data_IF_756007108307
#
_entry.id   IF_756007108307
#
_cell.length_a   1.000
_cell.length_b   1.000
_cell.length_c   1.000
_cell.angle_alpha   90.00
_cell.angle_beta   90.00
_cell.angle_gamma   90.00
#
_symmetry.space_group_name_H-M   'P 1'
#
loop_
_entity.id
_entity.type
_entity.pdbx_description
1 polymer ?
#
# COMPACT_ATOMS: atom_id res chain seq x y z
N UNK A 1 9.17 -4.92 15.68
CA UNK A 1 9.96 -4.52 14.95
C UNK A 1 10.70 -3.19 14.45
N UNK A 2 11.66 -2.55 15.16
CA UNK A 2 11.96 -1.20 14.93
C UNK A 2 11.92 -0.50 13.89
N UNK A 3 11.66 0.56 13.32
CA UNK A 3 11.71 1.42 12.12
C UNK A 3 11.02 2.84 12.38
N UNK A 4 12.12 3.24 11.76
CA UNK A 4 11.87 5.09 11.63
C UNK A 4 10.04 5.19 11.06
N UNK A 5 9.55 6.09 11.92
CA UNK A 5 8.72 7.10 11.43
C UNK A 5 8.80 8.15 10.53
N UNK A 6 7.24 8.81 9.68
CA UNK A 6 7.56 9.85 9.35
C UNK A 6 7.99 10.57 10.27
N UNK A 7 7.32 10.47 11.59
CA UNK A 7 7.89 11.80 12.96
C UNK A 7 8.97 12.12 13.33
N UNK A 8 9.93 11.09 13.11
CA UNK A 8 11.50 10.55 13.25
C UNK A 8 12.32 11.59 11.99
N UNK A 9 11.97 12.27 10.70
CA UNK A 9 12.09 13.31 10.15
C UNK A 9 11.50 14.47 9.63
N UNK A 10 12.94 15.39 9.07
CA UNK A 10 12.24 16.91 9.41
C UNK A 10 11.93 17.15 8.26
N UNK A 11 10.52 17.16 7.57
CA UNK A 11 9.84 17.41 6.20
C UNK A 11 9.70 18.58 5.61
N UNK A 12 9.92 19.66 6.55
CA UNK A 12 9.51 21.03 6.78
C UNK A 12 10.23 21.30 5.30
N UNK A 13 9.42 22.08 4.41
CA UNK A 13 9.88 22.96 2.88
C UNK A 13 10.68 21.51 2.20
N UNK A 14 10.64 20.43 2.53
CA UNK A 14 11.26 19.04 1.78
C UNK A 14 10.24 18.41 0.74
N UNK A 15 10.83 18.26 -0.24
CA UNK A 15 10.23 17.30 -1.22
C UNK A 15 9.99 15.51 -1.11
N UNK A 16 8.64 15.15 -0.80
CA UNK A 16 8.38 14.43 -0.18
C UNK A 16 7.90 12.64 -1.04
N UNK A 17 8.96 12.19 -1.48
CA UNK A 17 7.97 10.94 -2.20
C UNK A 17 6.96 10.11 -1.03
N UNK A 18 5.78 9.48 -1.41
CA UNK A 18 4.55 9.50 -0.39
C UNK A 18 4.32 8.08 -1.38
N UNK A 19 4.74 6.93 -0.71
CA UNK A 19 4.27 5.86 -1.53
C UNK A 19 3.36 5.47 -1.08
N UNK A 20 1.68 5.29 -1.71
CA UNK A 20 0.33 5.21 -0.95
C UNK A 20 -0.56 3.87 -1.38
N UNK A 21 -0.66 2.89 -0.80
CA UNK A 21 -1.93 2.35 -1.43
C UNK A 21 -2.80 2.18 -2.04
N UNK A 22 -3.33 3.19 -3.03
CA UNK A 22 -4.76 3.74 -3.31
C UNK A 22 -5.58 2.86 -4.70
N UNK A 23 -4.90 1.50 -4.77
CA UNK A 23 -5.76 0.89 -5.54
C UNK A 23 -7.37 0.49 -4.94
N UNK A 24 -8.29 1.42 -5.09
CA UNK A 24 -9.56 1.27 -5.14
C UNK A 24 -10.19 0.61 -6.18
N UNK A 25 -11.06 0.12 -5.76
CA UNK A 25 -12.09 -0.71 -7.00
C UNK A 25 -13.14 0.64 -7.57
N UNK A 26 -12.99 0.68 -8.83
CA UNK A 26 -14.11 1.40 -9.51
C UNK A 26 -15.06 0.37 -10.20
N UNK A 27 -16.29 1.34 -9.92
CA UNK A 27 -17.47 0.48 -10.94
C UNK A 27 -17.10 0.90 -12.52
N UNK A 28 -18.58 0.55 -13.41
CA UNK A 28 -18.46 0.23 -15.11
C UNK A 28 -18.10 2.07 -15.38
N UNK A 29 -18.83 3.03 -14.48
CA UNK A 29 -18.92 4.04 -14.58
C UNK A 29 -17.44 4.50 -14.29
N UNK A 30 -16.41 4.16 -14.09
CA UNK A 30 -15.03 4.72 -13.19
C UNK A 30 -15.24 5.50 -11.96
N UNK A 31 -16.26 5.10 -11.67
CA UNK A 31 -16.90 5.97 -9.87
C UNK A 31 -15.77 4.98 -8.42
N UNK A 32 -15.37 5.51 -7.93
CA UNK A 32 -15.21 5.09 -6.69
C UNK A 32 -16.10 4.19 -5.61
N UNK A 33 -16.54 3.04 -5.23
CA UNK A 33 -17.09 2.31 -4.59
C UNK A 33 -17.01 2.21 -2.87
N UNK A 34 -15.32 2.47 -3.13
CA UNK A 34 -14.69 2.04 -1.92
C UNK A 34 -13.79 2.49 -1.29
N UNK A 35 -13.86 4.06 -0.40
CA UNK A 35 -12.86 4.86 0.03
C UNK A 35 -11.98 4.44 0.87
N UNK A 36 -12.06 3.18 1.64
CA UNK A 36 -11.27 2.74 2.49
C UNK A 36 -9.79 3.01 2.34
N UNK A 37 -9.28 2.56 1.17
CA UNK A 37 -7.47 2.73 0.96
C UNK A 37 -7.70 4.22 0.97
N UNK A 38 -8.13 5.15 0.12
CA UNK A 38 -8.37 6.41 0.36
C UNK A 38 -7.86 7.02 1.74
N UNK A 39 -9.02 7.01 2.27
CA UNK A 39 -8.49 7.15 4.46
C UNK A 39 -7.78 6.57 4.87
N UNK A 40 -7.05 5.50 4.75
CA UNK A 40 -6.22 5.45 5.03
C UNK A 40 -4.84 6.12 5.15
N UNK A 41 -4.53 6.44 3.92
CA UNK A 41 -3.33 7.42 3.82
C UNK A 41 -4.05 8.90 4.03
N UNK A 42 -4.85 9.38 4.54
CA UNK A 42 -4.95 10.44 5.29
C UNK A 42 -4.25 11.07 6.40
N UNK A 43 -4.02 10.29 7.27
CA UNK A 43 -3.48 10.69 8.36
C UNK A 43 -1.39 11.42 7.89
N UNK A 44 -0.93 10.40 7.21
CA UNK A 44 0.12 10.56 6.91
C UNK A 44 0.10 12.29 5.90
N UNK A 45 -1.08 12.02 5.19
CA UNK A 45 -0.88 13.10 4.08
C UNK A 45 -1.00 14.49 5.12
N UNK A 46 -2.33 14.58 5.65
CA UNK A 46 -2.68 15.54 6.78
C UNK A 46 -1.23 16.02 7.74
N UNK A 47 -0.78 14.68 8.31
CA UNK A 47 0.53 14.94 9.02
C UNK A 47 1.61 16.43 8.05
N UNK A 48 1.93 15.30 6.52
CA UNK A 48 3.01 15.85 5.84
C UNK A 48 2.80 17.41 5.40
N UNK A 49 1.47 17.69 4.83
CA UNK A 49 0.87 18.94 4.83
C UNK A 49 1.03 19.95 6.15
N UNK A 50 0.44 19.91 6.97
CA UNK A 50 0.78 20.22 8.36
C UNK A 50 2.00 21.14 8.70
N UNK A 51 2.84 20.09 8.48
CA UNK A 51 4.32 20.18 8.29
C UNK A 51 4.94 20.78 7.53
N UNK A 52 4.26 21.26 6.15
CA UNK A 52 4.28 22.05 5.27
C UNK A 52 5.78 21.44 4.33
N UNK A 53 5.67 19.81 3.96
CA UNK A 53 6.41 19.20 3.33
C UNK A 53 5.69 19.70 1.25
N UNK A 54 6.19 19.13 0.58
CA UNK A 54 5.89 19.43 -0.73
C UNK A 54 5.80 18.04 -1.38
N UNK A 55 4.34 17.32 -1.52
CA UNK A 55 3.69 16.13 -1.31
C UNK A 55 3.56 15.73 -2.69
N UNK A 56 4.56 14.39 -3.27
CA UNK A 56 4.61 13.56 -4.13
C UNK A 56 4.12 12.12 -4.07
N UNK A 57 2.53 12.07 -4.56
CA UNK A 57 1.76 10.67 -4.54
C UNK A 57 2.29 10.04 -5.09
N UNK A 58 2.47 8.54 -5.23
CA UNK A 58 2.63 7.42 -5.89
C UNK A 58 2.05 6.43 -5.34
N UNK A 59 1.02 6.07 -6.54
CA UNK A 59 0.25 4.67 -6.47
C UNK A 59 0.47 3.82 -7.47
N UNK A 60 -0.40 2.82 -7.60
CA UNK A 60 -0.64 1.81 -8.21
C UNK A 60 -2.15 1.59 -8.57
N UNK A 61 -2.86 1.35 -9.59
CA UNK A 61 -4.35 1.06 -9.70
C UNK A 61 -4.65 -0.47 -10.87
N UNK A 62 -4.96 -0.76 -10.78
CA UNK A 62 -5.35 -2.30 -11.37
C UNK A 62 -4.49 -3.09 -11.37
N UNK A 63 -4.09 -3.76 -12.70
CA UNK A 63 -2.60 -4.37 -13.14
C UNK A 63 -3.01 -4.00 -14.87
N UNK A 64 -2.27 -2.59 -15.10
CA UNK A 64 -2.31 -2.37 -16.71
C UNK A 64 -0.96 -3.09 -16.99
N UNK A 65 0.04 -3.74 -17.04
CA UNK A 65 1.02 -4.60 -17.23
C UNK A 65 2.25 -3.89 -18.17
N UNK A 66 2.81 -2.52 -17.41
CA UNK A 66 3.16 -1.38 -18.37
C UNK A 66 2.86 -1.16 -19.31
N UNK A 67 1.19 -0.79 -19.75
CA UNK A 67 0.55 0.08 -20.63
C UNK A 67 0.02 0.83 -20.18
N UNK A 68 0.15 1.86 -21.05
CA UNK A 68 -1.43 2.62 -20.56
C UNK A 68 -2.49 2.54 -20.88
N UNK A 69 -3.50 2.48 -19.81
CA UNK A 69 -5.04 2.03 -19.96
C UNK A 69 -5.94 3.31 -19.58
N UNK A 70 -6.74 3.48 -20.27
CA UNK A 70 -7.91 4.75 -19.70
C UNK A 70 -8.45 4.08 -18.72
N UNK A 71 -8.76 2.81 -18.32
CA UNK A 71 -9.45 2.45 -16.97
C UNK A 71 -8.61 2.13 -15.74
N UNK A 72 -7.79 2.09 -15.98
CA UNK A 72 -6.53 2.34 -14.69
C UNK A 72 -5.81 3.70 -14.46
N UNK A 73 -6.43 4.59 -15.27
CA UNK A 73 -5.95 6.03 -14.73
C UNK A 73 -6.04 6.58 -13.17
N UNK A 74 -5.38 7.54 -12.56
CA UNK A 74 -5.76 8.17 -11.18
C UNK A 74 -6.62 9.24 -11.13
N UNK A 75 -7.07 9.85 -12.35
CA UNK A 75 -7.78 11.22 -12.25
C UNK A 75 -8.81 10.83 -11.62
N UNK A 76 -10.11 9.85 -11.24
CA UNK A 76 -11.26 9.89 -10.42
C UNK A 76 -10.31 9.37 -8.82
N UNK A 77 -9.21 8.97 -8.91
CA UNK A 77 -8.55 9.03 -7.47
C UNK A 77 -8.44 10.27 -6.86
N UNK A 78 -7.25 11.09 -8.00
CA UNK A 78 -6.94 12.61 -7.65
C UNK A 78 -8.16 13.14 -6.92
N UNK A 79 -9.15 13.37 -7.80
CA UNK A 79 -10.49 13.70 -7.80
C UNK A 79 -11.21 14.02 -6.75
N UNK A 80 -11.12 12.10 -6.01
CA UNK A 80 -11.43 11.75 -4.76
C UNK A 80 -11.31 12.36 -3.67
N UNK A 81 -9.60 12.22 -3.67
CA UNK A 81 -8.55 12.46 -2.71
C UNK A 81 -8.76 14.14 -2.25
N UNK A 82 -8.82 15.12 -3.52
CA UNK A 82 -8.88 16.15 -3.03
C UNK A 82 -10.31 16.79 -2.41
N UNK A 83 -11.37 16.14 -3.15
CA UNK A 83 -12.47 16.22 -2.46
C UNK A 83 -12.82 15.82 -0.56
N UNK A 84 -12.38 15.04 -0.59
CA UNK A 84 -12.09 14.22 0.80
C UNK A 84 -10.93 15.58 1.80
N UNK A 85 -9.91 15.78 0.95
CA UNK A 85 -8.77 16.68 1.79
C UNK A 85 -9.63 17.96 2.15
N UNK A 86 -10.30 18.21 1.08
CA UNK A 86 -10.94 19.51 0.99
C UNK A 86 -9.98 20.93 0.76
N UNK A 87 -9.45 20.20 -0.41
CA UNK A 87 -7.61 20.85 -0.76
C UNK A 87 -7.32 20.34 -2.14
N UNK A 88 -7.15 21.22 -3.28
CA UNK A 88 -6.34 21.01 -4.24
C UNK A 88 -5.10 19.68 -4.50
N UNK A 89 -5.92 18.90 -5.22
CA UNK A 89 -4.43 18.11 -5.62
C UNK A 89 -4.44 17.85 -6.88
N UNK A 90 -2.67 18.77 -6.91
CA UNK A 90 -2.65 18.65 -8.42
C UNK A 90 -2.15 17.20 -9.16
N UNK A 91 -2.40 16.81 -10.52
CA UNK A 91 -2.29 15.61 -11.17
C UNK A 91 -1.71 15.62 -12.17
N UNK A 92 -1.01 14.64 -12.79
CA UNK A 92 -0.08 14.53 -14.21
C UNK A 92 -0.46 13.21 -14.77
N UNK A 93 -0.17 13.48 -16.16
CA UNK A 93 -0.43 11.53 -16.68
C UNK A 93 0.99 11.05 -17.13
N UNK A 94 1.99 11.78 -16.45
CA UNK A 94 3.42 11.28 -16.35
C UNK A 94 3.83 10.39 -15.41
N UNK A 95 4.25 9.38 -15.11
CA UNK A 95 4.70 8.49 -14.28
C UNK A 95 6.46 9.32 -13.62
N UNK A 96 7.80 9.46 -14.78
CA UNK A 96 8.60 10.20 -14.72
C UNK A 96 8.80 10.82 -15.79
N UNK A 97 10.01 11.74 -15.69
CA UNK A 97 10.24 12.41 -16.87
C UNK A 97 10.27 14.45 -16.85
N UNK A 98 10.52 15.05 -18.28
CA UNK A 98 10.72 16.06 -17.79
C UNK A 98 9.76 17.29 -16.84
N UNK A 99 8.56 16.31 -17.31
CA UNK A 99 6.88 17.11 -17.02
C UNK A 99 6.86 17.08 -15.82
N UNK A 100 7.20 15.64 -15.11
CA UNK A 100 7.06 15.46 -13.80
C UNK A 100 8.05 16.27 -12.88
N UNK A 101 9.32 16.46 -13.12
CA UNK A 101 10.17 17.23 -12.18
C UNK A 101 9.96 19.29 -12.52
N UNK A 102 9.31 19.64 -13.60
CA UNK A 102 8.60 20.91 -13.81
C UNK A 102 7.47 21.25 -12.78
N UNK A 103 6.91 20.28 -12.90
CA UNK A 103 5.56 20.00 -12.25
C UNK A 103 6.11 20.30 -10.51
N UNK A 104 6.97 18.91 -10.16
CA UNK A 104 7.37 19.64 -8.52
C UNK A 104 8.17 20.18 -8.36
N UNK A 105 9.31 20.96 -8.74
CA UNK A 105 9.82 22.21 -8.84
C UNK A 105 8.85 23.34 -8.52
N UNK A 106 7.90 23.30 -9.42
CA UNK A 106 6.63 24.16 -8.74
C UNK A 106 5.72 24.20 -8.04
N UNK A 107 5.85 22.80 -6.75
CA UNK A 107 5.08 22.84 -5.80
C UNK A 107 5.56 23.18 -4.46
N UNK A 108 4.83 24.37 -3.95
CA UNK A 108 4.62 24.98 -2.62
C UNK A 108 4.53 24.29 -1.49
N UNK A 109 4.87 24.90 -0.60
CA UNK A 109 4.80 24.22 1.17
C UNK A 109 3.03 23.72 1.62
N UNK A 110 2.69 22.34 1.36
CA UNK A 110 1.72 21.88 1.98
C UNK A 110 0.99 21.23 0.63
N UNK A 111 1.55 21.56 -0.62
CA UNK A 111 0.94 21.34 -2.24
C UNK A 111 1.07 19.77 -2.28
N UNK A 112 0.23 19.22 -2.86
CA UNK A 112 0.28 17.88 -3.04
C UNK A 112 -0.02 17.41 -4.44
N UNK A 113 1.09 16.75 -5.62
CA UNK A 113 1.23 15.96 -6.76
C UNK A 113 0.87 14.45 -7.09
N UNK A 114 -0.28 14.54 -7.74
CA UNK A 114 -0.05 12.91 -7.79
C UNK A 114 0.50 12.54 -9.06
N UNK A 115 1.36 11.10 -9.38
CA UNK A 115 1.86 10.73 -10.41
C UNK A 115 0.90 10.09 -10.82
N UNK A 116 0.96 9.68 -12.22
CA UNK A 116 0.48 8.80 -13.08
C UNK A 116 0.42 7.08 -12.69
N UNK A 117 -0.12 6.57 -12.82
CA UNK A 117 -0.55 4.64 -11.94
C UNK A 117 1.60 4.69 -12.12
N UNK A 118 1.70 4.25 -10.95
CA UNK A 118 3.30 3.79 -11.47
C UNK A 118 3.37 2.66 -11.97
N UNK A 119 2.22 2.07 -12.30
CA UNK A 119 2.45 0.50 -12.97
C UNK A 119 2.28 0.28 -14.82
N UNK A 120 1.92 1.82 -15.15
CA UNK A 120 1.86 2.07 -16.98
C UNK A 120 3.50 1.99 -17.25
N UNK A 121 4.66 2.57 -16.06
CA UNK A 121 6.25 2.29 -16.37
C UNK A 121 6.40 0.56 -16.30
N UNK A 122 6.90 0.25 -17.35
CA UNK A 122 7.24 -1.27 -17.57
C UNK A 122 8.32 -1.67 -16.01
N UNK A 123 9.21 -0.72 -15.87
CA UNK A 123 9.95 -1.19 -15.43
C UNK A 123 9.54 -1.16 -13.59
N UNK A 124 8.35 -0.37 -13.40
CA UNK A 124 7.99 -0.36 -11.65
C UNK A 124 7.83 -1.94 -11.06
N UNK A 125 7.13 -2.91 -12.13
CA UNK A 125 7.15 -4.33 -11.61
C UNK A 125 7.93 -5.15 -11.35
N UNK A 126 9.49 -4.74 -12.21
CA UNK A 126 10.73 -5.34 -11.99
C UNK A 126 11.95 -4.78 -11.13
N UNK A 127 11.68 -3.56 -10.59
CA UNK A 127 12.48 -3.15 -9.34
C UNK A 127 13.57 -2.29 -10.28
N UNK A 128 13.65 -1.77 -11.78
CA UNK A 128 14.16 -1.18 -12.52
C UNK A 128 15.38 0.12 -11.80
N UNK A 129 16.05 -0.22 -11.72
CA UNK A 129 16.95 0.78 -11.26
C UNK A 129 17.19 1.96 -11.49
N UNK A 130 16.80 2.02 -13.05
CA UNK A 130 16.75 3.62 -13.22
C UNK A 130 15.54 4.23 -13.30
N UNK A 131 14.71 3.65 -13.23
CA UNK A 131 13.38 4.04 -12.90
C UNK A 131 13.21 4.40 -11.17
N UNK A 132 14.00 3.76 -10.29
CA UNK A 132 14.39 3.80 -9.39
C UNK A 132 15.14 5.48 -8.52
N UNK A 133 15.73 5.51 -9.49
CA UNK A 133 16.61 6.62 -9.74
C UNK A 133 15.78 8.07 -9.74
N UNK A 134 15.14 7.74 -10.98
CA UNK A 134 14.18 8.44 -11.76
C UNK A 134 12.83 9.40 -10.53
N UNK A 135 12.87 7.95 -9.80
CA UNK A 135 12.00 8.43 -8.55
C UNK A 135 12.84 9.55 -7.82
N UNK A 136 14.03 8.95 -7.26
CA UNK A 136 14.39 9.52 -6.11
C UNK A 136 15.10 10.69 -6.58
N UNK A 137 15.50 11.44 -7.79
CA UNK A 137 15.40 12.27 -7.99
C UNK A 137 14.57 13.48 -7.57
N UNK A 138 13.32 13.19 -7.57
CA UNK A 138 12.11 14.04 -7.64
C UNK A 138 12.10 14.85 -6.13
N UNK A 139 12.50 13.81 -5.26
CA UNK A 139 12.77 14.16 -3.62
C UNK A 139 13.67 13.92 -2.92
N UNK A 140 13.58 14.85 -1.65
CA UNK A 140 14.53 15.15 -0.83
C UNK A 140 14.40 13.40 0.21
N UNK A 141 12.62 12.79 0.56
CA UNK A 141 12.37 12.35 1.48
C UNK A 141 11.88 11.08 0.82
N UNK A 142 11.34 9.76 0.91
CA UNK A 142 10.98 8.81 1.19
C UNK A 142 9.78 8.36 2.17
N UNK A 143 8.56 8.12 2.06
CA UNK A 143 7.62 7.52 3.10
C UNK A 143 6.92 6.87 2.35
N UNK A 144 7.12 5.36 2.72
CA UNK A 144 6.11 4.53 2.60
C UNK A 144 5.46 4.11 3.08
N UNK A 145 4.07 4.19 3.06
CA UNK A 145 2.75 4.35 3.52
C UNK A 145 1.89 2.94 2.88
N UNK A 146 2.54 2.41 2.23
CA UNK A 146 2.02 1.76 1.14
C UNK A 146 1.59 0.06 1.69
N UNK A 147 1.27 -0.54 3.36
CA UNK A 147 1.41 -1.65 3.62
C UNK A 147 0.77 -2.89 2.50
N UNK A 148 -0.02 -2.70 2.29
CA UNK A 148 -0.26 -4.04 1.39
C UNK A 148 0.40 -4.28 -0.17
N UNK A 149 1.22 -3.15 -0.21
CA UNK A 149 2.25 -3.37 -1.10
C UNK A 149 3.49 -3.72 -1.18
N UNK A 150 3.78 -3.43 0.15
CA UNK A 150 5.36 -3.93 0.93
C UNK A 150 5.74 -5.26 1.09
N UNK A 151 5.26 -6.24 0.35
CA UNK A 151 5.91 -7.68 0.31
C UNK A 151 6.42 -7.77 -1.13
N UNK A 152 5.98 -6.63 -2.05
CA UNK A 152 6.81 -6.88 -3.49
C UNK A 152 7.96 -5.66 -3.43
N UNK A 153 8.64 -6.23 -4.04
CA UNK A 153 10.09 -5.03 -4.91
C UNK A 153 9.78 -4.96 -5.36
N UNK A 154 9.23 -3.41 -5.82
CA UNK A 154 8.95 -2.73 -7.01
C UNK A 154 9.84 -1.45 -6.70
N UNK A 155 10.10 -1.12 -8.13
CA UNK A 155 10.44 0.45 -8.33
C UNK A 155 10.29 1.47 -6.98
N UNK A 156 8.92 1.62 -6.79
CA UNK A 156 8.23 2.54 -6.21
C UNK A 156 8.52 2.43 -4.84
N UNK A 157 8.14 1.12 -4.43
CA UNK A 157 8.11 0.36 -2.99
C UNK A 157 9.51 0.07 -2.14
N UNK A 158 10.43 -0.03 -3.18
CA UNK A 158 11.55 -0.77 -2.64
C UNK A 158 12.99 0.11 -3.32
N UNK A 159 12.90 0.00 -4.69
CA UNK A 159 13.97 0.63 -5.51
C UNK A 159 14.35 1.93 -4.67
N UNK A 160 13.02 3.21 -5.30
CA UNK A 160 13.57 4.22 -4.62
C UNK A 160 13.86 4.17 -2.88
N UNK A 161 13.12 3.55 -2.07
CA UNK A 161 13.20 3.50 -0.66
C UNK A 161 14.85 3.39 -0.30
N UNK A 162 15.81 2.79 -1.17
CA UNK A 162 17.06 2.51 -0.98
C UNK A 162 17.97 3.76 -0.85
N UNK A 163 17.80 4.65 -2.21
CA UNK A 163 18.22 5.98 -2.77
C UNK A 163 17.62 7.59 -1.63
N UNK A 164 17.09 6.96 -1.22
CA UNK A 164 16.69 8.03 -0.21
C UNK A 164 16.59 7.82 1.32
N UNK A 165 16.71 8.99 2.38
CA UNK A 165 16.47 8.27 3.67
C UNK A 165 14.91 8.09 3.64
N UNK A 166 14.70 7.19 4.40
CA UNK A 166 13.61 6.16 4.17
C UNK A 166 12.91 6.17 5.42
N UNK A 167 11.69 6.39 5.56
CA UNK A 167 10.59 5.82 7.08
C UNK A 167 9.19 5.31 6.68
N UNK A 168 8.78 4.94 7.51
CA UNK A 168 7.28 4.59 7.61
C UNK A 168 6.16 5.54 7.56
N UNK A 169 5.24 5.70 6.77
CA UNK A 169 3.96 6.64 7.06
C UNK A 169 3.24 6.04 8.53
N UNK A 170 2.20 6.59 8.78
CA UNK A 170 1.61 6.45 9.84
C UNK A 170 0.41 5.10 9.76
N UNK A 171 0.45 4.54 8.69
CA UNK A 171 -0.18 3.49 8.40
C UNK A 171 -0.02 2.36 8.35
N UNK A 172 1.29 2.50 7.73
CA UNK A 172 2.89 1.51 7.45
C UNK A 172 3.37 1.64 9.10
N UNK A 173 3.37 2.20 9.82
CA UNK A 173 3.56 2.32 11.54
C UNK A 173 2.53 1.43 12.08
N UNK A 174 1.50 2.12 12.04
CA UNK A 174 0.21 1.33 12.61
C UNK A 174 0.53 -0.40 12.44
N UNK A 175 0.39 -0.82 10.63
CA UNK A 175 0.64 -2.18 10.61
C UNK A 175 1.35 -3.11 10.87
N UNK A 176 2.42 -2.13 10.85
CA UNK A 176 3.72 -2.87 11.56
C UNK A 176 4.05 -3.29 13.12
N UNK A 177 3.33 -2.04 13.80
CA UNK A 177 3.41 -2.29 15.18
C UNK A 177 2.20 -3.14 15.75
N UNK A 178 0.91 -3.39 14.97
CA UNK A 178 0.12 -4.35 14.84
C UNK A 178 0.94 -6.03 14.57
N UNK A 179 1.44 -6.09 13.44
CA UNK A 179 1.97 -7.23 13.54
C UNK A 179 3.34 -7.51 14.15
N UNK A 180 3.60 -6.54 14.91
CA UNK A 180 4.86 -6.98 15.90
C UNK A 180 4.22 -7.09 17.19
N UNK A 181 3.48 -6.61 17.40
CA UNK A 181 2.90 -7.30 18.84
C UNK A 181 2.02 -8.27 19.23
N UNK A 182 1.17 -8.93 17.47
CA UNK A 182 1.01 -10.25 17.59
C UNK A 182 1.97 -11.10 17.61
N UNK A 183 2.81 -10.95 16.72
CA UNK A 183 4.40 -11.91 16.79
C UNK A 183 5.60 -12.11 17.83
N UNK A 184 5.61 -11.19 18.38
CA UNK A 184 6.37 -10.80 19.33
C UNK A 184 6.22 -10.97 20.74
N UNK A 185 4.50 -10.35 20.80
CA UNK A 185 4.77 -10.85 22.20
C UNK A 185 2.96 -10.57 22.42
N UNK A 186 2.25 -11.28 22.32
CA UNK A 186 0.31 -11.47 21.95
C UNK A 186 0.02 -11.34 23.17
N UNK A 187 -0.98 -10.62 23.28
CA UNK A 187 -2.08 -10.59 24.35
C UNK A 187 -2.63 -11.77 24.45
N UNK A 188 -2.41 -12.67 26.00
CA UNK A 188 -3.25 -13.86 25.79
C UNK A 188 -4.35 -14.21 27.07
N UNK A 189 -5.58 -14.63 26.28
CA UNK A 189 -5.11 -15.69 25.10
C UNK A 189 -5.56 -15.33 23.63
N UNK A 190 -4.51 -15.40 22.97
CA UNK A 190 -4.57 -15.04 21.81
C UNK A 190 -5.07 -16.56 20.62
N UNK A 191 -6.25 -16.33 20.05
CA UNK A 191 -6.88 -16.86 19.60
C UNK A 191 -7.17 -16.22 17.91
N UNK A 192 -6.32 -17.57 16.43
CA UNK A 192 -6.39 -17.19 15.54
C UNK A 192 -7.68 -17.46 14.60
N UNK A 193 -8.67 -16.52 13.50
CA UNK A 193 -9.76 -17.34 13.30
C UNK A 193 -9.46 -17.40 11.52
N UNK A 194 -9.14 -19.10 11.16
CA UNK A 194 -8.87 -19.04 9.87
C UNK A 194 -10.28 -19.27 9.04
N UNK A 195 -10.66 -18.66 7.72
CA UNK A 195 -11.42 -19.07 6.75
C UNK A 195 -11.03 -18.78 5.40
N UNK A 196 -11.79 -19.40 4.53
CA UNK A 196 -11.75 -19.32 3.04
C UNK A 196 -11.90 -20.98 2.41
N UNK A 197 -11.66 -21.29 1.18
CA UNK A 197 -12.28 -22.71 0.55
C UNK A 197 -10.69 -23.61 0.38
N UNK A 198 -10.06 -23.04 -0.29
CA UNK A 198 -8.66 -24.07 -0.18
C UNK A 198 -7.90 -24.12 1.22
N UNK A 199 -7.27 -25.25 1.49
CA UNK A 199 -6.30 -25.09 2.79
C UNK A 199 -5.19 -24.85 1.86
N UNK A 200 -4.58 -25.72 0.99
CA UNK A 200 -3.29 -25.41 0.33
C UNK A 200 -2.52 -23.73 0.36
N UNK A 201 -3.70 -22.49 0.21
CA UNK A 201 -3.22 -21.71 0.04
C UNK A 201 -2.99 -20.70 1.31
N UNK A 202 -3.18 -21.55 2.37
CA UNK A 202 -2.85 -21.46 4.24
C UNK A 202 -2.40 -21.84 4.82
N UNK A 203 -1.58 -23.30 4.00
CA UNK A 203 -0.80 -24.03 5.12
C UNK A 203 0.16 -23.30 5.43
N UNK A 204 1.33 -22.50 5.07
CA UNK A 204 1.84 -22.14 5.51
C UNK A 204 1.78 -20.88 6.35
N UNK A 205 0.03 -19.94 6.63
CA UNK A 205 0.11 -19.24 7.23
C UNK A 205 -0.54 -20.30 8.55
N UNK A 206 -1.20 -21.47 8.64
CA UNK A 206 -1.62 -22.30 9.99
C UNK A 206 -0.22 -22.68 10.77
N UNK A 207 0.88 -23.09 9.78
CA UNK A 207 1.77 -23.72 10.54
C UNK A 207 2.62 -22.60 11.36
N UNK A 208 2.36 -22.05 10.70
CA UNK A 208 2.94 -20.25 11.61
C UNK A 208 2.17 -19.88 12.98
N UNK A 209 0.94 -19.87 12.76
CA UNK A 209 0.09 -19.00 13.52
C UNK A 209 -0.15 -20.75 15.23
N UNK A 210 0.28 -21.95 14.59
CA UNK A 210 0.31 -22.57 15.77
C UNK A 210 1.19 -22.99 16.39
N UNK A 211 2.11 -21.78 16.17
CA UNK A 211 3.08 -21.92 17.20
C UNK A 211 3.17 -21.10 18.35
N UNK A 212 2.03 -19.97 17.54
CA UNK A 212 2.30 -18.59 18.55
C UNK A 212 1.07 -18.57 18.89
N UNK A 213 -0.28 -19.28 18.54
CA UNK A 213 -1.55 -18.89 18.91
C UNK A 213 -2.08 -20.16 20.27
N UNK A 214 -2.87 -19.64 21.48
CA UNK A 214 -3.66 -20.70 22.24
C UNK A 214 -4.58 -21.03 21.78
N UNK A 215 -5.46 -20.86 20.69
CA UNK A 215 -6.79 -21.16 20.27
C UNK A 215 -6.39 -20.94 18.10
N UNK A 216 -6.79 -21.93 17.79
CA UNK A 216 -6.40 -22.06 16.33
C UNK A 216 -8.46 -22.30 15.49
N UNK A 217 -8.81 -21.56 15.72
CA UNK A 217 -10.14 -22.23 14.72
C UNK A 217 -10.59 -21.75 13.36
N UNK A 218 -10.82 -22.80 12.83
CA UNK A 218 -11.24 -23.40 11.50
C UNK A 218 -12.45 -23.12 11.22
N UNK A 219 -12.81 -22.61 9.75
CA UNK A 219 -14.17 -22.21 9.41
C UNK A 219 -14.11 -22.15 7.78
N UNK A 220 -15.14 -21.76 7.05
CA UNK A 220 -14.91 -21.77 5.58
C UNK A 220 -15.50 -23.05 5.11
N UNK A 221 -15.43 -23.31 3.40
CA UNK A 221 -15.11 -24.58 3.27
C UNK A 221 -13.46 -25.64 3.16
N UNK A 222 -12.78 -24.62 3.49
CA UNK A 222 -11.55 -25.03 4.16
C UNK A 222 -11.49 -26.10 5.63
N UNK A 223 -12.63 -25.69 5.96
CA UNK A 223 -12.65 -26.83 7.95
C UNK A 223 -13.36 -27.77 7.05
N UNK A 224 -13.85 -28.28 5.82
CA UNK A 224 -14.51 -29.63 5.52
C UNK A 224 -13.22 -30.15 4.79
N UNK A 225 -11.67 -29.70 4.75
CA UNK A 225 -10.98 -30.90 4.83
C UNK A 225 -10.53 -31.40 6.17
N UNK A 226 -10.39 -30.40 6.97
CA UNK A 226 -10.04 -31.13 8.37
C UNK A 226 -11.02 -32.23 8.78
N UNK A 227 -12.41 -31.59 9.28
CA UNK A 227 -13.57 -32.58 9.38
C UNK A 227 -13.44 -34.42 8.44
N UNK A 228 -13.34 -33.99 6.82
CA UNK A 228 -13.13 -35.20 6.77
C UNK A 228 -11.74 -36.40 6.94
N UNK A 229 -11.04 -35.42 6.95
CA UNK A 229 -9.37 -36.43 7.96
C UNK A 229 -10.03 -36.91 8.93
N UNK A 230 -10.79 -36.15 9.89
CA UNK A 230 -11.41 -36.76 10.82
C UNK A 230 -12.42 -38.09 10.85
N UNK A 231 -12.69 -38.41 9.69
CA UNK A 231 -13.40 -38.96 9.37
C UNK A 231 -15.37 -38.59 9.11
N UNK A 232 -15.33 -37.51 9.48
CA UNK A 232 -16.97 -36.86 9.55
C UNK A 232 -17.32 -36.87 7.95
N UNK A 233 -18.85 -38.06 7.92
CA UNK A 233 -19.66 -37.19 6.52
C UNK A 233 -19.77 -35.69 6.32
N UNK A 234 -19.54 -35.18 4.86
CA UNK A 234 -19.72 -33.90 4.60
C UNK A 234 -20.65 -33.74 3.15
N UNK A 235 -21.35 -34.71 2.54
CA UNK A 235 -22.17 -34.98 1.55
C UNK A 235 -21.56 -34.19 0.83
N UNK A 236 -21.94 -32.97 -0.14
CA UNK A 236 -21.59 -32.96 -1.10
C UNK A 236 -20.65 -31.26 -0.89
N UNK A 237 -20.58 -30.97 0.22
CA UNK A 237 -19.33 -30.22 0.83
C UNK A 237 -18.04 -30.37 -0.07
N UNK A 238 -17.54 -28.64 -0.18
CA UNK A 238 -16.03 -28.76 -1.06
C UNK A 238 -14.95 -29.42 0.02
N UNK A 239 -14.26 -30.58 -0.56
CA UNK A 239 -13.01 -30.84 0.09
C UNK A 239 -11.59 -31.17 -0.85
N UNK A 240 -10.69 -30.44 -0.37
CA UNK A 240 -9.69 -30.59 -1.13
C UNK A 240 -8.96 -31.82 -0.48
#
# INVERSE_FOLDING_TARGET
MNKLSVRDLEVKGKKVFLRVDLNVTLNKKGEIIEENKIRSALPTINYLVNKGAKIIIASHLGRPKGEVKEEFRLDPVARKLAEILERPVYKIDEVVGDEVKKAVEKLDNGEILMLENVRFHPGETKNDPELARQYAELADIYINDAFGTAHRAHASTEGAARLLPSAAGLNMEREINIMSQILENPERPLAAILGGTKVADKIGLINHFLEIVDCLLIGGGMANTFLKAKGYSLGRSFVE
#
